data_IF_928276737399
#
_entry.id   IF_928276737399
#
_cell.length_a   1.000
_cell.length_b   1.000
_cell.length_c   1.000
_cell.angle_alpha   90.00
_cell.angle_beta   90.00
_cell.angle_gamma   90.00
#
_symmetry.space_group_name_H-M   'P 1'
#
loop_
_entity.id
_entity.type
_entity.pdbx_description
1 polymer ?
#
# COMPACT_ATOMS: atom_id res chain seq x y z
N UNK A 1 -35.50 -12.12 0.79
CA UNK A 1 -35.37 -10.63 0.25
C UNK A 1 -33.99 -9.97 1.00
N UNK A 2 -32.36 -10.48 0.08
CA UNK A 2 -31.76 -10.25 0.65
C UNK A 2 -31.04 -8.86 1.68
N UNK A 3 -30.96 -8.89 2.60
CA UNK A 3 -30.61 -7.80 3.38
C UNK A 3 -29.05 -7.23 3.49
N UNK A 4 -28.86 -6.61 2.51
CA UNK A 4 -27.60 -6.51 1.61
C UNK A 4 -26.66 -5.56 2.90
N UNK A 5 -26.57 -5.59 4.13
CA UNK A 5 -25.76 -5.02 4.59
C UNK A 5 -24.21 -4.73 4.30
N UNK A 6 -23.36 -5.47 4.18
CA UNK A 6 -22.32 -6.25 3.23
C UNK A 6 -22.17 -4.86 1.98
N UNK A 7 -22.62 -4.61 0.96
CA UNK A 7 -22.70 -3.91 0.19
C UNK A 7 -23.13 -2.38 0.39
N UNK A 8 -23.45 -2.36 1.18
CA UNK A 8 -23.73 -0.47 1.90
C UNK A 8 -22.43 -0.40 2.66
N UNK A 9 -22.02 -1.33 3.08
CA UNK A 9 -21.08 -1.25 4.12
C UNK A 9 -19.71 -1.32 3.31
N UNK A 10 -19.28 -1.92 2.18
CA UNK A 10 -18.49 -1.82 1.49
C UNK A 10 -18.54 -0.44 0.97
N UNK A 11 -19.75 0.10 0.32
CA UNK A 11 -19.74 1.22 -0.53
C UNK A 11 -20.09 2.78 0.05
N UNK A 12 -19.87 2.70 1.82
CA UNK A 12 -19.26 3.73 2.50
C UNK A 12 -17.91 3.96 2.69
N UNK A 13 -17.34 2.32 2.82
CA UNK A 13 -16.14 2.15 2.98
C UNK A 13 -14.32 2.48 2.12
N UNK A 14 -15.18 2.75 0.81
CA UNK A 14 -14.69 3.45 -0.29
C UNK A 14 -14.60 4.95 -0.44
N UNK A 15 -15.29 5.51 0.63
CA UNK A 15 -15.62 7.10 0.31
C UNK A 15 -14.03 7.72 1.03
N UNK A 16 -13.35 8.25 -0.05
CA UNK A 16 -11.98 9.03 0.10
C UNK A 16 -12.43 10.50 1.25
N UNK A 17 -12.04 11.10 1.66
CA UNK A 17 -11.60 12.29 2.23
C UNK A 17 -12.61 13.16 1.99
N UNK A 18 -13.81 13.83 1.94
CA UNK A 18 -14.49 15.06 1.46
C UNK A 18 -15.26 14.11 0.53
N UNK A 19 -15.74 12.75 0.21
CA UNK A 19 -16.50 12.07 -0.44
C UNK A 19 -17.93 11.77 0.95
N UNK A 20 -18.67 12.03 0.73
CA UNK A 20 -20.25 11.24 1.54
C UNK A 20 -21.25 11.04 0.62
N UNK A 21 -21.97 10.09 1.17
CA UNK A 21 -23.00 9.06 0.91
C UNK A 21 -24.55 9.78 2.02
N UNK A 22 -25.82 9.85 1.13
CA UNK A 22 -26.91 9.85 2.31
C UNK A 22 -27.77 8.49 2.49
N UNK A 23 -27.71 7.95 3.12
CA UNK A 23 -28.81 7.38 3.24
C UNK A 23 -29.87 7.73 4.17
N UNK A 24 -30.95 7.26 3.55
CA UNK A 24 -32.19 7.66 3.47
C UNK A 24 -33.54 6.61 4.30
N UNK A 25 -33.84 7.12 5.49
CA UNK A 25 -35.23 6.56 6.17
C UNK A 25 -36.60 6.57 6.10
N UNK A 26 -37.34 6.46 6.15
CA UNK A 26 -38.58 6.64 5.33
C UNK A 26 -38.99 6.34 7.14
N UNK A 27 -39.67 6.81 8.03
CA UNK A 27 -40.57 6.97 9.23
C UNK A 27 -41.91 7.21 9.12
N UNK A 28 -42.81 6.04 9.44
CA UNK A 28 -44.52 6.45 9.00
C UNK A 28 -44.92 6.27 10.59
N UNK A 29 -46.01 6.90 10.55
CA UNK A 29 -46.95 7.29 11.94
C UNK A 29 -48.13 6.93 11.71
N UNK A 30 -48.93 6.07 12.37
CA UNK A 30 -50.43 5.79 12.11
C UNK A 30 -50.98 5.96 13.14
N UNK A 31 -52.55 6.62 13.06
CA UNK A 31 -53.14 6.92 14.16
C UNK A 31 -54.09 5.93 14.72
N UNK A 32 -53.92 4.64 13.66
CA UNK A 32 -54.33 3.22 14.32
C UNK A 32 -55.97 3.41 13.84
N UNK A 33 -56.44 4.53 12.77
CA UNK A 33 -57.60 4.65 12.59
C UNK A 33 -57.66 5.24 10.84
N UNK A 34 -56.62 4.62 10.81
CA UNK A 34 -56.68 4.70 9.18
C UNK A 34 -56.09 5.96 8.34
N UNK A 35 -56.05 6.98 9.29
CA UNK A 35 -54.43 7.53 9.18
C UNK A 35 -53.07 7.25 9.33
N UNK A 36 -52.35 7.61 8.07
CA UNK A 36 -50.78 7.64 8.17
C UNK A 36 -50.17 8.91 7.87
N UNK A 37 -49.05 9.75 8.81
CA UNK A 37 -47.93 10.40 8.04
C UNK A 37 -46.67 9.66 7.60
N UNK A 38 -46.06 10.27 6.96
CA UNK A 38 -43.97 10.02 6.67
C UNK A 38 -43.17 10.85 6.65
N UNK A 39 -42.60 10.86 7.14
CA UNK A 39 -41.19 11.61 7.52
C UNK A 39 -39.83 10.95 6.65
N UNK A 40 -38.89 11.74 5.84
CA UNK A 40 -37.47 10.86 6.21
C UNK A 40 -36.92 11.69 7.20
N UNK A 41 -35.69 10.48 7.37
CA UNK A 41 -34.55 10.82 8.20
C UNK A 41 -33.73 10.73 7.10
N UNK A 42 -32.90 11.53 7.10
CA UNK A 42 -31.39 11.86 6.42
C UNK A 42 -30.01 11.56 7.43
N UNK A 43 -29.28 10.60 6.97
CA UNK A 43 -27.76 10.31 7.77
C UNK A 43 -26.80 10.53 6.76
N UNK A 44 -26.33 11.68 6.90
CA UNK A 44 -24.44 11.44 6.03
C UNK A 44 -23.68 11.26 6.58
N UNK A 45 -23.05 10.03 5.58
CA UNK A 45 -22.02 9.63 6.13
C UNK A 45 -20.47 10.11 5.02
N UNK A 46 -19.61 10.29 6.11
CA UNK A 46 -18.60 11.57 5.36
C UNK A 46 -17.32 10.39 5.40
N UNK A 47 -16.62 10.35 4.34
CA UNK A 47 -15.46 9.35 3.99
C UNK A 47 -14.22 9.85 4.68
N UNK A 48 -13.57 9.70 5.20
CA UNK A 48 -12.14 9.76 6.02
C UNK A 48 -11.27 9.37 4.73
N UNK A 49 -9.60 8.87 4.98
CA UNK A 49 -8.85 8.86 3.69
C UNK A 49 -8.33 7.32 5.36
N UNK A 50 -8.40 6.59 4.63
CA UNK A 50 -7.63 5.13 5.01
C UNK A 50 -6.26 5.37 4.77
N UNK A 51 -5.28 4.66 4.90
CA UNK A 51 -4.00 4.56 4.75
C UNK A 51 -3.74 3.52 4.17
N UNK A 52 -3.02 3.21 3.33
CA UNK A 52 -2.82 2.34 2.32
C UNK A 52 -2.14 1.12 2.77
N UNK A 53 -2.38 0.28 2.57
CA UNK A 53 -1.52 -1.24 2.85
C UNK A 53 -0.26 -1.74 2.05
N UNK A 54 0.77 -1.99 3.05
CA UNK A 54 2.33 -1.97 1.76
C UNK A 54 2.20 -3.67 1.56
N UNK A 55 2.79 -4.32 0.54
CA UNK A 55 3.09 -5.64 0.89
C UNK A 55 3.85 -5.68 -0.47
N UNK A 56 4.30 -6.98 -0.86
CA UNK A 56 5.24 -7.30 -1.64
C UNK A 56 4.03 -8.05 -2.92
N UNK A 57 4.53 -7.60 -3.89
CA UNK A 57 4.24 -8.77 -5.19
C UNK A 57 4.24 -10.40 -5.00
N UNK A 58 3.67 -11.11 -5.08
CA UNK A 58 3.97 -12.80 -4.99
C UNK A 58 5.45 -12.91 -5.90
N UNK A 59 6.23 -13.22 -4.90
CA UNK A 59 7.70 -13.77 -5.28
C UNK A 59 8.99 -12.74 -5.20
N UNK A 60 8.51 -11.36 -4.84
CA UNK A 60 9.31 -10.83 -4.94
C UNK A 60 9.93 -10.00 -3.32
N UNK A 61 9.61 -10.78 -2.27
CA UNK A 61 9.48 -10.65 -1.04
C UNK A 61 11.72 -10.96 -0.68
N UNK A 62 12.58 -11.48 -2.02
CA UNK A 62 13.49 -11.62 -1.38
C UNK A 62 14.52 -11.63 -2.81
N UNK A 63 15.77 -11.29 -2.85
CA UNK A 63 16.59 -11.29 -3.99
C UNK A 63 17.98 -11.64 -3.60
N UNK A 64 18.61 -12.27 -4.52
CA UNK A 64 19.86 -12.36 -4.50
C UNK A 64 20.93 -11.63 -5.28
N UNK A 65 22.31 -11.17 -5.03
CA UNK A 65 23.53 -10.56 -5.63
C UNK A 65 24.41 -11.27 -5.64
N UNK A 66 25.69 -11.15 -6.54
CA UNK A 66 26.97 -11.80 -6.15
C UNK A 66 27.92 -11.10 -7.04
N UNK A 67 29.10 -10.31 -6.19
CA UNK A 67 30.30 -9.48 -6.98
C UNK A 67 30.56 -10.33 -8.08
N UNK A 68 30.91 -9.42 -8.66
CA UNK A 68 31.92 -9.89 -10.63
C UNK A 68 30.91 -10.97 -11.20
N UNK A 69 29.68 -11.10 -10.75
CA UNK A 69 28.50 -12.17 -11.37
C UNK A 69 27.11 -10.95 -11.75
N UNK A 70 26.41 -11.31 -10.46
CA UNK A 70 24.96 -10.66 -10.72
C UNK A 70 25.12 -9.72 -9.80
N UNK A 71 25.28 -8.40 -10.25
CA UNK A 71 25.58 -6.90 -9.38
C UNK A 71 24.39 -6.43 -9.36
N UNK A 72 22.68 -6.94 -9.83
CA UNK A 72 21.57 -6.50 -9.39
C UNK A 72 20.51 -7.17 -9.35
N UNK A 73 19.81 -7.47 -8.50
CA UNK A 73 18.03 -7.54 -8.78
C UNK A 73 17.57 -6.58 -8.09
N UNK A 74 16.43 -7.33 -8.93
CA UNK A 74 14.72 -6.05 -8.86
C UNK A 74 13.63 -7.11 -8.32
N UNK A 75 12.59 -6.70 -7.50
CA UNK A 75 10.97 -6.81 -7.49
C UNK A 75 10.26 -5.82 -7.58
N UNK A 76 9.33 -6.14 -7.12
CA UNK A 76 7.92 -5.00 -7.22
C UNK A 76 7.53 -5.33 -5.81
N UNK A 77 6.97 -4.02 -5.14
CA UNK A 77 6.18 -3.87 -4.04
C UNK A 77 4.88 -3.82 -4.60
N UNK A 78 3.52 -4.03 -3.71
CA UNK A 78 2.22 -3.63 -3.88
C UNK A 78 1.58 -3.16 -2.98
N UNK A 79 1.01 -2.46 -3.64
CA UNK A 79 -0.52 -1.06 -2.28
C UNK A 79 -1.67 -1.89 -2.57
N UNK A 80 -2.47 -1.66 -1.77
CA UNK A 80 -3.62 -1.46 -1.62
C UNK A 80 -4.71 -0.32 -0.73
N UNK A 81 -5.65 -0.09 -1.59
CA UNK A 81 -6.15 1.12 -0.34
C UNK A 81 -7.73 0.83 -0.76
N UNK A 82 -8.35 1.18 0.27
CA UNK A 82 -9.54 0.78 -0.13
C UNK A 82 -10.80 2.47 -0.26
N UNK A 83 -9.79 3.21 -0.56
CA UNK A 83 -10.89 4.45 -0.78
C UNK A 83 -10.92 4.65 -2.41
N UNK A 84 -11.48 5.29 -2.44
CA UNK A 84 -11.67 5.57 -4.13
C UNK A 84 -11.05 6.47 -4.99
N UNK A 85 -10.67 5.97 -6.12
CA UNK A 85 -9.67 7.00 -6.51
C UNK A 85 -8.31 6.96 -5.84
N UNK A 86 -7.53 6.45 -4.93
CA UNK A 86 -6.61 5.88 -4.47
C UNK A 86 -5.31 6.05 -4.79
N UNK A 87 -4.29 6.66 -4.73
CA UNK A 87 -3.27 6.91 -5.62
C UNK A 87 -2.11 6.28 -4.71
N UNK A 88 -1.01 5.44 -4.93
CA UNK A 88 -0.07 5.02 -4.09
C UNK A 88 1.74 5.94 -4.66
N UNK A 89 2.31 6.54 -4.00
CA UNK A 89 3.40 7.31 -3.74
C UNK A 89 4.72 6.64 -3.06
N UNK A 90 5.23 6.26 -4.22
CA UNK A 90 6.45 4.85 -3.50
C UNK A 90 7.86 5.87 -2.87
N UNK A 91 8.42 5.28 -2.26
CA UNK A 91 9.76 6.17 -1.55
C UNK A 91 10.45 4.82 -1.16
N UNK A 92 11.78 5.52 -0.82
CA UNK A 92 12.42 4.21 0.53
C UNK A 92 12.60 5.18 1.96
N UNK A 93 12.10 4.82 2.27
CA UNK A 93 12.05 5.62 4.30
C UNK A 93 13.19 5.73 4.42
N UNK A 94 14.32 6.43 4.65
CA UNK A 94 15.54 6.80 5.37
C UNK A 94 16.81 7.01 4.53
N UNK A 95 17.76 5.98 4.66
CA UNK A 95 19.22 5.81 3.55
C UNK A 95 18.47 4.72 2.43
N UNK A 96 19.00 5.16 1.23
CA UNK A 96 19.09 4.93 -0.09
C UNK A 96 20.33 3.82 -0.23
N UNK A 97 20.98 3.83 0.53
CA UNK A 97 22.68 3.31 0.41
C UNK A 97 22.72 2.16 2.04
N UNK A 98 23.08 1.16 1.46
CA UNK A 98 23.81 0.64 2.36
C UNK A 98 25.30 0.04 2.43
N UNK A 99 25.84 -1.40 3.09
CA UNK A 99 27.17 -0.80 3.61
C UNK A 99 27.77 -1.61 2.10
N UNK A 100 27.26 -2.29 1.44
CA UNK A 100 27.23 -3.61 0.40
C UNK A 100 26.70 -2.60 -1.07
N UNK A 101 25.69 -1.98 -0.91
CA UNK A 101 24.77 -1.24 -2.41
C UNK A 101 24.00 -0.45 -1.87
N UNK A 102 23.13 0.12 -2.66
CA UNK A 102 22.04 0.91 -2.95
C UNK A 102 20.83 0.13 -3.63
N UNK A 103 19.62 0.84 -3.13
CA UNK A 103 17.93 0.17 -3.58
C UNK A 103 17.69 1.69 -3.79
N UNK A 104 16.50 1.70 -4.90
CA UNK A 104 15.69 2.66 -5.69
C UNK A 104 14.55 1.70 -6.26
N UNK A 105 13.19 2.52 -5.56
CA UNK A 105 12.16 2.55 -6.06
C UNK A 105 11.61 3.48 -6.95
N UNK A 106 11.00 2.58 -7.73
CA UNK A 106 10.47 3.76 -9.43
C UNK A 106 8.68 4.05 -8.84
N UNK A 107 8.26 4.64 -9.75
CA UNK A 107 6.59 5.03 -9.29
C UNK A 107 5.76 4.27 -9.34
N UNK A 108 6.13 3.31 -10.38
CA UNK A 108 5.25 1.93 -10.18
C UNK A 108 5.28 0.88 -9.11
N UNK A 109 6.23 1.12 -8.07
CA UNK A 109 6.79 0.51 -6.86
C UNK A 109 7.77 -0.83 -7.73
N UNK A 110 8.37 -1.01 -8.66
CA UNK A 110 9.42 -2.05 -9.06
C UNK A 110 10.78 -1.12 -8.13
N UNK A 111 11.32 -2.15 -7.43
CA UNK A 111 12.52 -1.66 -6.73
C UNK A 111 13.38 -2.80 -7.29
N UNK A 112 15.06 -1.68 -7.24
CA UNK A 112 16.17 -2.65 -7.86
C UNK A 112 17.13 -2.10 -6.66
N UNK A 113 17.61 -3.22 -6.31
CA UNK A 113 19.17 -3.12 -5.29
C UNK A 113 20.11 -3.74 -6.21
N UNK A 114 21.28 -2.78 -6.62
CA UNK A 114 22.48 -2.56 -7.13
C UNK A 114 23.63 -2.86 -5.83
N UNK A 115 24.25 -4.03 -5.61
CA UNK A 115 25.70 -4.08 -5.52
C UNK A 115 26.75 -2.86 -5.94
N UNK A 116 27.59 -2.52 -4.83
CA UNK A 116 28.50 -1.62 -5.43
C UNK A 116 29.86 -2.85 -5.88
N UNK A 117 30.31 -2.62 -7.16
CA UNK A 117 31.17 -3.47 -7.70
C UNK A 117 32.66 -2.61 -8.37
N UNK A 118 33.65 -2.14 -7.26
CA UNK A 118 34.39 -1.88 -7.39
C UNK A 118 35.60 -1.30 -6.76
N UNK A 119 36.57 -0.46 -6.88
CA UNK A 119 37.45 -0.57 -5.89
C UNK A 119 37.57 0.91 -4.82
N UNK A 120 36.58 1.23 -4.78
CA UNK A 120 36.56 2.56 -3.94
C UNK A 120 35.40 2.48 -2.93
N UNK A 121 35.34 2.95 -1.85
CA UNK A 121 33.94 2.94 -0.77
C UNK A 121 33.75 2.04 -0.14
N UNK A 122 32.15 1.74 -0.43
CA UNK A 122 31.33 0.78 0.05
C UNK A 122 31.65 -0.45 -1.34
N UNK A 123 32.04 -0.21 -2.42
CA UNK A 123 32.39 -1.35 -3.26
C UNK A 123 33.81 -1.74 -3.14
N UNK A 124 34.56 -1.75 -1.92
CA UNK A 124 36.10 -2.29 -1.68
C UNK A 124 35.67 -3.02 -0.70
N UNK A 125 34.28 -3.10 0.64
CA UNK A 125 33.51 -3.91 1.15
C UNK A 125 32.91 -5.06 0.72
N UNK A 126 32.54 -5.08 -0.96
CA UNK A 126 31.97 -5.94 -1.42
C UNK A 126 33.15 -7.06 -1.80
N UNK A 127 34.17 -6.24 -2.68
CA UNK A 127 35.53 -7.09 -2.61
C UNK A 127 36.32 -7.66 -1.95
N UNK A 128 35.89 -7.44 -0.38
CA UNK A 128 36.68 -8.32 0.48
C UNK A 128 35.85 -8.89 1.29
N UNK A 129 34.55 -9.64 0.41
CA UNK A 129 34.05 -10.52 0.80
C UNK A 129 34.89 -12.27 0.75
N UNK A 130 34.97 -13.16 1.50
CA UNK A 130 34.54 -14.53 1.18
C UNK A 130 34.51 -15.37 0.23
N UNK A 131 34.72 -16.59 -0.60
CA UNK A 131 34.11 -17.26 -1.27
C UNK A 131 32.90 -18.22 -0.44
N UNK A 132 31.81 -18.04 -0.61
CA UNK A 132 30.67 -18.64 0.47
C UNK A 132 30.31 -17.57 1.27
N UNK A 133 30.44 -16.03 1.34
CA UNK A 133 30.50 -15.55 2.73
C UNK A 133 28.67 -14.25 1.98
N UNK A 134 28.04 -14.59 3.26
CA UNK A 134 26.67 -14.00 2.86
C UNK A 134 26.31 -12.99 3.92
N UNK A 135 25.79 -12.02 3.30
CA UNK A 135 25.23 -10.69 4.42
C UNK A 135 23.59 -9.91 3.85
N UNK A 136 23.19 -9.74 5.09
CA UNK A 136 21.78 -8.92 4.17
C UNK A 136 22.24 -7.98 4.66
N UNK A 137 20.99 -7.29 3.88
CA UNK A 137 20.76 -5.40 3.64
C UNK A 137 19.24 -5.70 3.72
N UNK A 138 18.82 -4.28 4.96
CA UNK A 138 17.43 -4.28 4.87
C UNK A 138 17.35 -2.40 4.49
N UNK A 139 16.26 -2.52 3.98
CA UNK A 139 15.83 -0.86 3.48
C UNK A 139 14.21 -1.14 3.69
N UNK A 140 13.22 0.04 4.15
CA UNK A 140 12.24 0.29 4.57
C UNK A 140 11.91 1.08 3.17
N UNK A 141 10.82 0.62 3.00
CA UNK A 141 9.55 1.34 2.09
C UNK A 141 8.77 2.07 2.23
N UNK A 142 8.38 3.21 1.98
CA UNK A 142 6.69 3.82 2.41
C UNK A 142 5.85 3.86 1.06
N UNK A 143 4.85 3.98 1.47
CA UNK A 143 3.42 3.95 -0.01
C UNK A 143 2.47 5.00 -0.10
#
# INVERSE_FOLDING_TARGET
MANGTDGVASAVQSLKAGESHNEVFSVQVSDGLGGVDTQLVTVTVTGSNDAPVLSFASGNDTGAVQEDTTLSVSGQFSSADIDHDATATWSIAGSNTGSYGSIAVDSSGQWTYTLANGTDGVASAVQSLKAGESHNEVFSVQV
#
